data_IF_667188966002
#
_entry.id   IF_667188966002
#
_cell.length_a   1.000
_cell.length_b   1.000
_cell.length_c   1.000
_cell.angle_alpha   90.00
_cell.angle_beta   90.00
_cell.angle_gamma   90.00
#
_symmetry.space_group_name_H-M   'P 1'
#
loop_
_entity.id
_entity.type
_entity.pdbx_description
1 polymer ?
#
# COMPACT_ATOMS: atom_id res chain seq x y z
N UNK A 1 7.27 14.42 2.39
CA UNK A 1 6.40 14.31 1.06
C UNK A 1 5.19 13.50 1.47
N UNK A 2 3.84 13.13 0.37
CA UNK A 2 2.43 12.87 0.97
C UNK A 2 2.59 11.73 0.14
N UNK A 3 1.58 10.75 0.52
CA UNK A 3 0.90 9.90 -0.41
C UNK A 3 -0.51 10.96 -1.10
N UNK A 4 -0.63 10.38 -2.24
CA UNK A 4 -1.52 11.17 -3.05
C UNK A 4 -2.14 9.68 -4.11
N UNK A 5 -3.83 10.06 -3.74
CA UNK A 5 -5.10 9.19 -4.26
C UNK A 5 -4.77 9.79 -6.05
N UNK A 6 -4.10 8.70 -6.77
CA UNK A 6 -4.56 9.29 -8.23
C UNK A 6 -5.94 9.05 -9.08
N UNK A 7 -6.52 8.06 -8.71
CA UNK A 7 -8.31 7.77 -9.21
C UNK A 7 -8.61 6.85 -8.36
N UNK A 8 -10.02 6.49 -7.62
CA UNK A 8 -10.54 6.00 -7.52
C UNK A 8 -12.05 5.62 -8.47
N UNK A 9 -12.01 4.11 -8.80
CA UNK A 9 -13.32 3.77 -9.78
C UNK A 9 -13.61 2.29 -9.12
N UNK A 10 -15.37 2.09 -9.60
CA UNK A 10 -16.34 0.95 -8.90
C UNK A 10 -15.14 0.00 -9.99
N UNK A 11 -15.18 -1.37 -8.97
CA UNK A 11 -14.80 -2.48 -9.31
C UNK A 11 -15.29 -3.97 -8.86
N UNK A 12 -16.47 -4.79 -9.92
CA UNK A 12 -17.47 -5.62 -9.16
C UNK A 12 -18.38 -4.78 -7.83
N UNK A 13 -18.20 -5.67 -6.64
CA UNK A 13 -18.23 -5.01 -5.58
C UNK A 13 -17.95 -4.91 -4.47
N UNK A 14 -16.59 -3.79 -4.85
CA UNK A 14 -15.97 -2.83 -4.10
C UNK A 14 -15.00 -1.58 -5.09
N UNK A 15 -14.19 -0.99 -4.52
CA UNK A 15 -13.59 -0.20 -5.10
C UNK A 15 -11.98 0.06 -5.36
N UNK A 16 -11.49 -0.14 -6.53
CA UNK A 16 -10.13 0.41 -6.72
C UNK A 16 -9.65 1.39 -6.83
N UNK A 17 -8.76 1.56 -5.43
CA UNK A 17 -8.27 3.18 -5.51
C UNK A 17 -6.69 3.30 -5.90
N UNK A 18 -6.14 4.05 -6.86
CA UNK A 18 -4.70 3.93 -7.21
C UNK A 18 -4.00 5.27 -6.43
N UNK A 19 -2.87 4.69 -5.78
CA UNK A 19 -2.38 5.50 -5.33
C UNK A 19 -0.67 5.92 -5.47
N UNK A 20 -0.17 6.99 -5.83
CA UNK A 20 1.48 7.46 -5.58
C UNK A 20 1.66 7.54 -4.61
N UNK A 21 3.23 6.81 -3.60
CA UNK A 21 3.39 7.18 -2.70
C UNK A 21 4.65 7.80 -3.05
N UNK A 22 5.35 8.82 -1.99
CA UNK A 22 6.18 9.41 -2.18
C UNK A 22 8.06 9.17 -2.43
N UNK A 23 7.81 7.45 -2.09
CA UNK A 23 9.05 6.87 -2.39
C UNK A 23 8.82 5.39 -2.61
N UNK A 24 8.99 4.34 -3.12
CA UNK A 24 8.88 2.78 -3.32
C UNK A 24 9.37 2.26 -1.50
N UNK A 25 7.98 1.68 -1.20
CA UNK A 25 8.69 0.76 0.23
C UNK A 25 9.38 0.19 -0.01
N UNK A 26 10.33 -0.14 1.30
CA UNK A 26 11.53 -0.98 1.37
C UNK A 26 10.29 -2.63 1.66
N UNK A 27 11.78 -3.32 1.44
CA UNK A 27 10.51 -5.13 1.85
C UNK A 27 10.18 -4.90 3.17
N UNK A 28 11.12 -4.64 4.14
CA UNK A 28 10.62 -5.02 5.67
C UNK A 28 8.81 -3.65 6.14
N UNK A 29 8.95 -2.81 5.22
CA UNK A 29 7.98 -2.30 5.33
C UNK A 29 6.11 -3.20 4.84
N UNK A 30 6.91 -3.47 3.81
CA UNK A 30 5.48 -4.65 3.04
C UNK A 30 5.21 -5.99 4.09
N UNK A 31 6.27 -6.25 4.74
CA UNK A 31 6.58 -7.18 5.67
C UNK A 31 5.65 -6.89 6.70
N UNK A 32 5.70 -5.98 7.38
CA UNK A 32 5.14 -5.26 8.64
C UNK A 32 3.47 -4.92 8.06
N UNK A 33 3.07 -4.49 6.90
CA UNK A 33 2.14 -4.48 6.20
C UNK A 33 1.27 -5.66 6.36
N UNK A 34 1.41 -6.65 5.65
CA UNK A 34 1.44 -7.68 5.43
C UNK A 34 1.00 -8.60 6.62
N UNK A 35 1.45 -8.42 7.61
CA UNK A 35 1.51 -9.11 9.28
C UNK A 35 0.14 -8.03 9.92
N UNK A 36 0.27 -7.40 9.59
CA UNK A 36 -0.67 -6.06 10.34
C UNK A 36 -1.56 -6.44 10.23
N UNK A 37 -2.23 -6.58 8.35
CA UNK A 37 -3.71 -6.86 7.62
C UNK A 37 -3.82 -8.42 7.57
N UNK A 38 -2.99 -9.43 8.17
CA UNK A 38 -2.76 -10.68 7.96
C UNK A 38 -3.10 -11.22 6.67
N UNK A 39 -1.94 -10.66 5.58
CA UNK A 39 -2.37 -10.63 4.47
C UNK A 39 -1.26 -11.76 4.09
N UNK A 40 -1.42 -12.52 2.92
CA UNK A 40 -0.14 -13.12 2.26
C UNK A 40 0.10 -12.28 1.04
N UNK A 41 1.41 -12.34 1.44
CA UNK A 41 2.40 -11.59 0.44
C UNK A 41 2.65 -12.84 -0.75
N UNK A 42 3.17 -11.94 -1.62
CA UNK A 42 3.44 -12.64 -3.15
C UNK A 42 4.04 -11.68 -3.73
N UNK A 43 5.74 -12.33 -3.99
CA UNK A 43 6.71 -11.64 -4.64
C UNK A 43 6.36 -12.37 -6.39
N UNK A 44 7.17 -11.13 -7.07
CA UNK A 44 8.17 -11.87 -7.82
C UNK A 44 9.29 -11.39 -8.47
N UNK A 45 10.54 -11.97 -8.47
CA UNK A 45 11.77 -11.34 -8.71
C UNK A 45 12.04 -10.43 -7.47
N UNK A 46 12.02 -10.96 -5.97
CA UNK A 46 11.92 -10.48 -4.68
C UNK A 46 11.15 -8.79 -5.15
N UNK A 47 9.89 -8.41 -5.89
CA UNK A 47 9.25 -7.52 -6.05
C UNK A 47 7.86 -8.05 -5.66
N UNK A 48 7.32 -7.29 -4.74
CA UNK A 48 5.43 -6.88 -4.35
C UNK A 48 4.90 -7.25 -5.16
N UNK A 49 3.98 -7.74 -5.62
CA UNK A 49 3.17 -7.89 -6.80
C UNK A 49 1.89 -7.71 -6.48
N UNK A 50 1.06 -8.21 -5.20
CA UNK A 50 0.35 -8.25 -4.78
C UNK A 50 0.06 -8.82 -3.11
N UNK A 51 -0.60 -8.08 -1.87
CA UNK A 51 -1.06 -8.69 -1.12
C UNK A 51 -2.39 -9.07 -0.90
N UNK A 52 -2.72 -10.43 -0.70
CA UNK A 52 -3.96 -11.04 -0.71
C UNK A 52 -4.70 -10.42 0.66
N UNK A 53 -5.80 -9.94 1.44
CA UNK A 53 -6.54 -9.84 2.25
C UNK A 53 -7.79 -11.07 2.27
N UNK A 54 -8.30 -10.79 3.30
CA UNK A 54 -9.53 -11.73 4.14
C UNK A 54 -10.64 -10.88 2.65
N UNK A 55 -10.43 -9.45 2.88
CA UNK A 55 -11.69 -8.39 2.65
C UNK A 55 -11.19 -8.15 1.64
N UNK A 56 -10.43 -8.47 0.18
CA UNK A 56 -9.92 -7.39 -1.03
C UNK A 56 -8.36 -8.18 -1.22
N UNK A 57 -7.85 -7.33 -1.85
CA UNK A 57 -6.57 -7.46 -2.53
C UNK A 57 -5.51 -6.10 -2.33
N UNK A 58 -4.86 -6.09 -2.13
CA UNK A 58 -4.02 -4.40 -2.59
C UNK A 58 -2.69 -5.17 -3.77
N UNK A 59 -2.65 -4.49 -4.57
CA UNK A 59 -1.62 -4.75 -5.73
C UNK A 59 -0.61 -3.50 -5.95
N UNK A 60 0.70 -3.80 -5.14
CA UNK A 60 1.84 -3.18 -5.34
C UNK A 60 2.66 -2.97 -6.75
N UNK A 61 2.84 -1.97 -7.41
CA UNK A 61 3.97 -2.09 -8.55
C UNK A 61 5.57 -1.43 -7.29
N UNK A 62 6.46 -2.45 -7.13
CA UNK A 62 7.74 -1.76 -6.65
C UNK A 62 8.60 -1.24 -7.68
N UNK A 63 8.46 -1.16 -8.50
CA UNK A 63 9.23 -0.42 -9.88
C UNK A 63 9.46 1.02 -9.95
N UNK A 64 7.84 1.28 -9.83
CA UNK A 64 6.98 2.75 -9.27
C UNK A 64 6.52 2.78 -8.01
N UNK A 65 6.78 3.75 -7.27
CA UNK A 65 6.06 3.79 -5.73
C UNK A 65 4.26 4.64 -6.33
N UNK A 66 3.95 2.99 -7.12
CA UNK A 66 2.41 3.14 -7.66
C UNK A 66 1.66 1.58 -6.58
N UNK A 67 0.88 1.60 -6.43
CA UNK A 67 -0.45 1.01 -5.27
C UNK A 67 -1.40 1.14 -5.60
N UNK A 68 -1.78 0.18 -6.34
CA UNK A 68 -3.61 0.31 -6.18
C UNK A 68 -4.40 -0.91 -5.18
N UNK A 69 -5.46 0.00 -4.31
CA UNK A 69 -6.08 -1.31 -3.33
C UNK A 69 -6.84 -1.58 -4.22
N UNK A 70 -7.54 -2.70 -3.85
CA UNK A 70 -8.82 -3.65 -4.57
C UNK A 70 -9.50 -3.83 -3.15
N UNK A 71 -10.40 -3.10 -2.47
CA UNK A 71 -10.91 -3.38 -1.25
C UNK A 71 -12.66 -2.90 -1.26
N UNK A 72 -12.90 -4.31 -0.86
CA UNK A 72 -14.93 -4.13 -0.83
C UNK A 72 -15.16 -3.34 0.40
N UNK A 73 -14.32 -3.18 1.32
CA UNK A 73 -14.50 -2.50 2.80
C UNK A 73 -13.91 -1.06 2.69
N UNK A 74 -14.71 -0.29 2.97
CA UNK A 74 -14.02 1.29 2.86
C UNK A 74 -13.50 1.59 4.13
N UNK A 75 -13.93 1.05 5.21
CA UNK A 75 -12.93 1.02 6.31
C UNK A 75 -11.83 0.70 6.58
N UNK A 76 -11.69 -0.57 5.53
CA UNK A 76 -10.15 -1.46 5.54
C UNK A 76 -9.50 -0.25 4.73
N UNK A 77 -9.60 -0.01 3.26
CA UNK A 77 -9.66 1.26 2.99
C UNK A 77 -8.54 2.14 3.42
N UNK A 78 -9.63 3.06 4.40
CA UNK A 78 -9.13 4.27 5.18
C UNK A 78 -7.94 3.89 5.85
N UNK A 79 -8.24 2.80 6.48
CA UNK A 79 -6.90 2.16 7.81
C UNK A 79 -5.54 1.96 6.69
N UNK A 80 -5.55 1.56 5.99
CA UNK A 80 -4.75 1.31 4.92
C UNK A 80 -3.79 2.64 4.48
N UNK A 81 -4.50 3.81 4.13
CA UNK A 81 -4.31 5.06 3.42
C UNK A 81 -3.48 5.30 4.80
N UNK A 82 -4.16 5.63 5.65
CA UNK A 82 -3.94 6.28 7.42
C UNK A 82 -2.25 5.65 7.54
N UNK A 83 -2.12 4.48 7.41
CA UNK A 83 -1.12 3.76 7.41
C UNK A 83 0.33 4.11 6.88
N UNK A 84 0.25 3.83 5.52
CA UNK A 84 0.69 4.20 4.53
C UNK A 84 1.01 5.63 4.81
N UNK A 85 0.39 6.65 4.93
CA UNK A 85 0.59 7.92 5.32
C UNK A 85 2.14 7.84 6.28
N UNK A 86 1.66 7.04 7.42
CA UNK A 86 2.05 7.13 8.66
C UNK A 86 3.66 6.37 8.05
N UNK A 87 3.84 5.83 7.26
CA UNK A 87 5.24 5.28 6.89
C UNK A 87 5.88 6.14 5.62
N UNK A 88 5.26 6.40 5.00
CA UNK A 88 5.77 8.01 4.16
C UNK A 88 6.22 8.75 5.21
N UNK A 89 6.35 9.67 6.20
CA UNK A 89 6.06 10.50 6.67
C UNK A 89 7.73 10.41 7.84
N UNK A 90 7.47 8.63 8.37
CA UNK A 90 8.56 8.36 9.15
C UNK A 90 9.80 8.05 8.98
N UNK A 91 9.69 7.68 7.33
CA UNK A 91 10.83 7.75 6.25
C UNK A 91 11.39 9.58 6.26
N UNK A 92 10.52 10.33 6.12
CA UNK A 92 11.16 11.76 5.53
C UNK A 92 12.35 12.14 6.91
N UNK A 93 11.63 11.68 8.35
CA UNK A 93 12.09 11.75 9.41
C UNK A 93 13.57 11.24 9.66
N UNK A 94 13.55 9.95 9.21
CA UNK A 94 14.96 9.27 9.03
C UNK A 94 16.07 10.07 8.46
N UNK A 95 15.75 10.80 7.41
CA UNK A 95 16.31 11.84 6.41
C UNK A 95 16.71 12.98 6.83
N UNK A 96 16.22 13.40 7.94
CA UNK A 96 16.95 14.65 8.80
C UNK A 96 17.82 14.53 9.84
N UNK A 97 18.17 13.20 9.89
CA UNK A 97 18.92 13.36 11.18
C UNK A 97 20.24 12.14 10.70
N UNK A 98 20.92 12.02 9.73
CA UNK A 98 21.82 12.24 8.53
C UNK A 98 22.93 13.23 8.36
#
# INVERSE_FOLDING_TARGET
>A
MQVRILRRRECGAGWATDLLLPRCLAWSEVEVLAQEWRAACRCFQGQLVWLDLPSGRITASLRVPRLTLRLHDANAEARILDRLQQLAKSADSKAEES
#
